data_IF_037399140244
#
_entry.id   IF_037399140244
#
_cell.length_a   1.000
_cell.length_b   1.000
_cell.length_c   1.000
_cell.angle_alpha   90.00
_cell.angle_beta   90.00
_cell.angle_gamma   90.00
#
_symmetry.space_group_name_H-M   'P 1'
#
loop_
_entity.id
_entity.type
_entity.pdbx_description
1 polymer ?
#
# COMPACT_ATOMS: atom_id res chain seq x y z
N UNK A 1 0.41 -42.95 45.33
CA UNK A 1 0.41 -41.45 46.11
C UNK A 1 1.56 -41.11 44.71
N UNK A 2 0.82 -39.85 43.92
CA UNK A 2 1.52 -38.80 42.69
C UNK A 2 1.27 -37.93 42.90
N UNK A 3 2.51 -37.60 43.08
CA UNK A 3 2.49 -35.98 43.68
C UNK A 3 1.95 -34.62 42.31
N UNK A 4 1.20 -34.10 41.59
CA UNK A 4 0.78 -33.45 41.04
C UNK A 4 1.88 -31.93 41.28
N UNK A 5 3.08 -31.99 40.51
CA UNK A 5 3.25 -30.72 40.22
C UNK A 5 2.71 -29.59 39.66
N UNK A 6 2.06 -28.69 40.26
CA UNK A 6 1.16 -27.56 39.37
C UNK A 6 2.06 -26.66 39.36
N UNK A 7 2.63 -26.11 38.22
CA UNK A 7 3.72 -24.94 37.64
C UNK A 7 2.58 -23.83 37.86
N UNK A 8 2.44 -22.86 38.47
CA UNK A 8 2.06 -21.80 39.15
C UNK A 8 2.51 -20.85 38.01
N UNK A 9 1.52 -20.48 37.25
CA UNK A 9 1.93 -18.98 36.03
C UNK A 9 3.03 -18.01 37.14
N UNK A 10 4.16 -17.53 36.31
CA UNK A 10 4.52 -16.70 36.28
C UNK A 10 4.39 -15.02 36.72
N UNK A 11 4.28 -14.32 37.79
CA UNK A 11 3.44 -13.09 38.05
C UNK A 11 3.86 -12.53 36.78
N UNK A 12 2.53 -11.64 36.11
CA UNK A 12 2.42 -10.27 35.44
C UNK A 12 3.37 -9.16 35.98
N UNK A 13 4.29 -8.85 35.52
CA UNK A 13 4.58 -7.44 35.73
C UNK A 13 3.71 -6.74 35.53
N UNK A 14 3.06 -6.50 37.09
CA UNK A 14 2.85 -5.10 37.08
C UNK A 14 3.18 -3.67 37.12
N UNK A 15 3.22 -3.16 35.61
CA UNK A 15 3.35 -1.77 35.31
C UNK A 15 2.86 -1.12 36.33
N UNK A 16 3.02 -0.55 37.37
CA UNK A 16 2.40 -0.29 38.60
C UNK A 16 1.70 1.50 37.95
N UNK A 17 0.53 1.71 38.06
CA UNK A 17 -0.22 3.22 38.36
C UNK A 17 0.32 4.37 37.52
N UNK A 18 1.18 4.42 36.60
CA UNK A 18 1.30 5.61 36.09
C UNK A 18 -0.15 5.88 34.71
N UNK A 19 -0.83 6.64 34.94
CA UNK A 19 -1.47 6.59 34.35
C UNK A 19 -1.20 8.13 33.39
N UNK A 20 -0.40 7.57 32.37
CA UNK A 20 0.30 8.40 31.26
C UNK A 20 -1.41 8.86 30.63
N UNK A 21 -1.91 9.99 30.42
CA UNK A 21 -2.58 10.20 29.68
C UNK A 21 -1.71 10.66 28.62
N UNK A 22 -0.99 9.81 28.24
CA UNK A 22 -0.10 10.15 26.25
C UNK A 22 -1.54 10.82 25.29
N UNK A 23 -2.58 10.33 25.37
CA UNK A 23 -3.55 10.94 24.41
C UNK A 23 -3.92 12.63 24.21
N UNK A 24 -3.40 13.07 25.89
CA UNK A 24 -3.94 13.85 25.64
C UNK A 24 -3.17 15.04 25.51
N UNK A 25 -1.57 14.77 25.63
CA UNK A 25 -0.41 15.24 25.02
C UNK A 25 0.00 14.69 24.10
N UNK A 26 -0.53 14.32 23.47
CA UNK A 26 -0.41 13.93 21.69
C UNK A 26 -1.32 14.40 21.07
N UNK A 27 -2.70 14.90 21.35
CA UNK A 27 -4.13 15.46 20.94
C UNK A 27 -3.10 17.01 21.22
N UNK A 28 -2.29 17.96 21.70
CA UNK A 28 -1.84 19.14 22.17
C UNK A 28 -1.16 19.70 20.73
N UNK A 29 -0.35 18.30 20.26
CA UNK A 29 0.52 18.65 19.01
C UNK A 29 -0.34 18.47 17.46
N UNK A 30 -1.30 19.70 17.63
CA UNK A 30 -1.69 19.67 15.93
C UNK A 30 -1.12 20.15 15.17
N UNK A 31 -0.27 18.78 14.24
CA UNK A 31 -0.06 19.03 13.15
C UNK A 31 -0.21 20.47 12.31
N UNK A 32 0.81 21.72 12.57
CA UNK A 32 0.66 22.52 11.50
C UNK A 32 -0.08 21.97 10.40
N UNK A 33 -0.78 22.57 9.19
CA UNK A 33 -1.26 22.38 8.10
C UNK A 33 -0.83 23.27 7.35
N UNK A 34 -0.05 23.11 6.00
CA UNK A 34 0.32 23.80 4.98
C UNK A 34 -0.69 24.28 3.49
N UNK A 35 -1.93 25.50 3.72
CA UNK A 35 -2.23 25.94 2.94
C UNK A 35 -1.65 26.85 1.60
N UNK A 36 -2.19 26.30 0.55
CA UNK A 36 -1.61 26.92 -0.31
C UNK A 36 -2.70 27.95 -0.56
N UNK A 37 -2.40 29.14 -1.28
CA UNK A 37 -3.64 30.13 -1.38
C UNK A 37 -3.19 30.96 -2.95
N UNK A 38 -3.83 30.63 -4.44
CA UNK A 38 -3.58 30.91 -5.44
C UNK A 38 -4.58 31.60 -5.54
N UNK A 39 -4.44 33.02 -6.01
CA UNK A 39 -5.19 34.23 -6.29
C UNK A 39 -4.57 35.08 -6.22
N UNK A 40 -4.89 35.82 -7.55
CA UNK A 40 -4.14 37.12 -8.94
C UNK A 40 -4.61 38.39 -7.50
N UNK A 41 -5.65 38.43 -6.59
CA UNK A 41 -6.20 39.19 -5.86
C UNK A 41 -5.52 39.38 -4.52
N UNK A 42 -4.55 40.03 -4.61
CA UNK A 42 -3.92 40.36 -2.89
C UNK A 42 -5.22 40.62 -1.95
N UNK A 43 -6.33 41.19 -1.83
CA UNK A 43 -7.68 41.49 -0.73
C UNK A 43 -8.10 39.87 -0.75
N UNK A 44 -8.27 39.42 -1.82
CA UNK A 44 -8.73 37.80 -2.15
C UNK A 44 -7.99 36.85 -0.83
N UNK A 45 -6.73 37.03 -1.31
CA UNK A 45 -5.79 36.22 -0.12
C UNK A 45 -5.77 36.61 1.52
N UNK A 46 -5.48 38.05 1.60
CA UNK A 46 -5.84 38.21 2.73
C UNK A 46 -7.19 37.97 3.40
N UNK A 47 -7.98 38.27 2.63
CA UNK A 47 -9.55 37.76 3.24
C UNK A 47 -9.77 36.21 3.91
N UNK A 48 -9.26 35.54 2.75
CA UNK A 48 -8.81 33.86 3.20
C UNK A 48 -8.32 34.25 4.28
N UNK A 49 -7.22 34.25 4.74
CA UNK A 49 -6.38 33.89 5.78
C UNK A 49 -6.93 34.82 7.02
N UNK A 50 -7.61 35.89 6.93
CA UNK A 50 -8.11 36.51 8.11
C UNK A 50 -9.42 35.12 8.23
N UNK A 51 -10.02 34.89 7.50
CA UNK A 51 -11.34 33.51 7.89
C UNK A 51 -10.43 32.52 8.58
N UNK A 52 -9.25 32.53 8.34
CA UNK A 52 -8.87 31.11 8.86
C UNK A 52 -8.29 31.40 9.83
N UNK A 53 -7.49 32.52 10.19
CA UNK A 53 -6.86 33.08 11.45
C UNK A 53 -7.09 32.52 12.95
N UNK A 54 -8.31 31.73 13.12
CA UNK A 54 -8.35 31.07 14.25
C UNK A 54 -7.87 29.32 14.42
N UNK A 55 -7.13 29.01 13.50
CA UNK A 55 -6.96 28.09 13.28
C UNK A 55 -5.31 27.62 13.06
N UNK A 56 -4.27 26.58 13.41
CA UNK A 56 -2.99 26.35 13.33
C UNK A 56 -2.96 26.22 11.95
N UNK A 57 -3.05 27.10 11.04
CA UNK A 57 -2.37 27.04 9.64
C UNK A 57 -1.46 27.87 9.26
N UNK A 58 -0.26 27.34 8.38
CA UNK A 58 0.74 27.81 7.54
C UNK A 58 0.57 28.48 6.51
N UNK A 59 0.67 29.30 6.07
CA UNK A 59 -0.30 29.88 4.51
C UNK A 59 1.26 30.59 3.84
N UNK A 60 0.88 29.73 2.34
CA UNK A 60 1.47 30.16 1.42
C UNK A 60 0.97 30.91 0.23
N UNK A 61 1.89 31.46 -0.47
CA UNK A 61 0.89 32.10 -1.59
C UNK A 61 1.21 32.08 -2.81
N UNK A 62 0.32 32.60 -4.01
CA UNK A 62 0.20 32.36 -5.10
C UNK A 62 0.04 32.90 -5.88
N UNK A 63 0.69 34.43 -6.84
CA UNK A 63 -0.66 35.24 -7.29
C UNK A 63 -0.95 34.46 -8.90
N UNK A 64 0.09 33.59 -9.71
CA UNK A 64 -0.06 32.78 -10.45
C UNK A 64 0.27 31.18 -10.71
N UNK A 65 0.03 30.83 -11.78
CA UNK A 65 0.11 28.96 -11.36
C UNK A 65 1.48 28.89 -11.96
N UNK A 66 2.00 29.53 -12.49
CA UNK A 66 3.75 29.75 -12.53
C UNK A 66 4.33 29.19 -10.95
N UNK A 67 3.90 30.61 -10.04
CA UNK A 67 4.59 30.79 -8.47
C UNK A 67 4.04 29.59 -7.60
N UNK A 68 3.04 29.19 -8.04
CA UNK A 68 2.06 27.71 -7.36
C UNK A 68 2.88 26.59 -7.43
N UNK A 69 2.89 26.26 -8.14
CA UNK A 69 3.78 24.75 -9.25
C UNK A 69 5.16 25.23 -8.68
N UNK A 70 5.91 25.92 -8.66
CA UNK A 70 7.49 26.34 -8.03
C UNK A 70 7.68 26.20 -6.50
N UNK A 71 6.42 26.80 -5.81
CA UNK A 71 5.78 26.68 -4.23
C UNK A 71 5.85 24.84 -3.80
N UNK A 72 4.83 24.48 -4.80
CA UNK A 72 4.80 22.79 -4.58
C UNK A 72 5.97 21.98 -4.88
N UNK A 73 7.32 22.19 -5.53
CA UNK A 73 8.06 21.26 -5.50
C UNK A 73 9.36 21.64 -4.60
N UNK A 74 9.31 22.85 -3.98
CA UNK A 74 9.94 23.29 -2.68
C UNK A 74 9.73 22.98 -1.25
N UNK A 75 8.06 22.95 -0.98
CA UNK A 75 7.35 22.83 0.05
C UNK A 75 6.14 21.87 0.29
N UNK A 76 6.20 21.33 1.20
CA UNK A 76 4.97 20.50 1.52
C UNK A 76 3.49 21.19 1.67
N UNK A 77 2.86 21.26 0.63
CA UNK A 77 1.12 21.57 0.65
C UNK A 77 0.26 20.03 1.26
N UNK A 78 -0.44 21.12 2.02
CA UNK A 78 -1.57 19.92 2.70
C UNK A 78 -3.01 20.29 2.32
N UNK A 79 -3.03 21.64 1.29
CA UNK A 79 -4.26 21.98 0.72
C UNK A 79 -4.09 23.12 -0.48
N UNK A 80 -4.61 23.08 -0.97
CA UNK A 80 -4.85 23.90 -2.03
C UNK A 80 -6.13 24.53 -2.19
N UNK A 81 -6.18 25.97 -1.98
CA UNK A 81 -7.47 27.09 -2.18
C UNK A 81 -6.77 27.52 -2.90
N UNK A 82 -7.52 27.81 -4.63
CA UNK A 82 -7.87 27.88 -5.66
C UNK A 82 -8.50 28.80 -6.47
N UNK A 83 -8.17 30.15 -6.93
CA UNK A 83 -9.06 30.93 -7.96
C UNK A 83 -9.61 30.39 -8.54
N UNK A 84 -10.85 30.19 -9.33
CA UNK A 84 -11.26 29.71 -10.75
C UNK A 84 -9.84 30.85 -12.12
N UNK A 85 -10.09 31.67 -11.66
CA UNK A 85 -9.34 32.74 -12.49
C UNK A 85 -8.15 33.12 -12.24
N UNK A 86 -6.65 32.18 -12.26
CA UNK A 86 -5.96 32.97 -12.46
C UNK A 86 -4.83 32.96 -13.60
N UNK A 87 -3.82 34.00 -13.69
CA UNK A 87 -2.98 34.15 -14.66
C UNK A 87 -2.20 32.92 -15.19
N UNK A 88 -1.61 32.97 -16.51
CA UNK A 88 -1.41 31.58 -17.39
C UNK A 88 -2.06 30.60 -17.19
N UNK A 89 -2.75 30.47 -16.60
CA UNK A 89 -3.63 28.75 -17.18
C UNK A 89 -5.24 29.01 -16.18
N UNK A 90 -6.21 28.48 -17.10
CA UNK A 90 -7.60 28.28 -16.27
C UNK A 90 -7.27 27.41 -15.08
N UNK A 91 -8.05 27.49 -13.57
CA UNK A 91 -7.97 26.73 -12.73
C UNK A 91 -8.33 25.19 -12.93
N UNK A 92 -9.09 24.93 -14.13
CA UNK A 92 -9.55 23.31 -14.10
C UNK A 92 -8.10 22.93 -14.90
N UNK A 93 -7.37 23.71 -15.65
CA UNK A 93 -5.93 23.24 -16.19
C UNK A 93 -5.32 22.76 -15.06
N UNK A 94 -4.97 24.12 -14.14
CA UNK A 94 -4.13 23.83 -13.18
C UNK A 94 -4.36 22.64 -12.31
N UNK A 95 -5.55 22.45 -12.12
CA UNK A 95 -5.86 21.09 -10.93
C UNK A 95 -5.58 20.30 -12.33
N UNK A 96 -5.99 20.03 -12.98
CA UNK A 96 -5.32 17.83 -14.19
C UNK A 96 -3.72 18.50 -14.08
N UNK A 97 -3.46 19.55 -13.99
CA UNK A 97 -1.68 19.31 -14.22
C UNK A 97 -1.44 18.93 -12.61
N UNK A 98 -1.47 20.07 -11.36
CA UNK A 98 -1.69 18.92 -10.24
C UNK A 98 -1.63 17.71 -9.86
N UNK A 99 -3.00 17.19 -10.41
CA UNK A 99 -3.70 16.32 -10.06
C UNK A 99 -2.95 14.80 -11.26
N UNK A 100 -2.04 15.68 -11.82
CA UNK A 100 -1.39 14.23 -13.21
C UNK A 100 0.16 14.39 -12.70
N UNK A 101 0.74 14.74 -11.64
CA UNK A 101 2.15 14.89 -11.09
C UNK A 101 1.67 13.73 -9.83
N UNK A 102 2.67 12.82 -9.79
CA UNK A 102 2.51 11.68 -9.07
C UNK A 102 3.07 12.46 -7.68
N UNK A 103 3.65 13.20 -7.46
CA UNK A 103 3.61 14.25 -6.41
C UNK A 103 2.87 14.66 -5.60
N UNK A 104 2.16 15.46 -6.24
CA UNK A 104 1.32 16.35 -6.14
C UNK A 104 -0.27 15.79 -6.34
N UNK A 105 -0.76 14.69 -6.57
CA UNK A 105 -1.79 14.42 -7.21
C UNK A 105 -2.88 13.97 -5.85
N UNK A 106 -2.35 13.66 -4.54
CA UNK A 106 -3.07 13.33 -3.80
C UNK A 106 -3.44 14.88 -2.72
N UNK A 107 -2.57 15.89 -3.29
CA UNK A 107 -2.64 17.42 -2.48
C UNK A 107 -4.08 17.70 -2.57
N UNK A 108 -5.80 17.71 -1.66
CA UNK A 108 -6.64 18.15 -2.05
C UNK A 108 -6.68 19.51 -2.50
N UNK A 109 -7.90 19.91 -3.32
CA UNK A 109 -7.80 21.42 -3.86
C UNK A 109 -9.14 21.83 -3.61
N UNK A 110 -9.57 22.55 -2.96
CA UNK A 110 -10.52 23.89 -2.85
C UNK A 110 -10.58 24.93 -4.27
N UNK A 111 -11.57 24.71 -5.23
CA UNK A 111 -11.36 25.91 -6.00
C UNK A 111 -12.56 27.03 -5.73
N UNK A 112 -12.62 28.19 -5.70
CA UNK A 112 -13.28 29.10 -5.72
C UNK A 112 -14.04 29.95 -7.05
N UNK A 113 -15.22 30.10 -7.08
CA UNK A 113 -15.82 30.69 -8.24
C UNK A 113 -16.90 31.42 -7.45
N UNK A 114 -16.79 32.66 -8.93
CA UNK A 114 -17.74 33.84 -8.93
C UNK A 114 -18.95 33.00 -10.36
N UNK A 115 -18.43 32.31 -10.64
CA UNK A 115 -20.01 31.92 -11.40
C UNK A 115 -21.02 30.74 -11.06
N UNK A 116 -22.17 31.44 -10.27
CA UNK A 116 -23.38 30.30 -10.62
C UNK A 116 -23.78 29.86 -11.74
N UNK A 117 -24.34 28.61 -11.32
CA UNK A 117 -24.86 27.71 -12.48
C UNK A 117 -24.00 26.36 -12.17
N UNK A 118 -24.89 25.01 -12.64
CA UNK A 118 -24.79 23.83 -11.87
C UNK A 118 -24.24 23.14 -13.12
N UNK A 119 -23.99 23.54 -14.06
CA UNK A 119 -22.49 23.19 -15.26
C UNK A 119 -21.42 23.44 -15.17
N UNK A 120 -21.19 24.40 -14.89
CA UNK A 120 -19.72 24.79 -14.19
C UNK A 120 -19.32 24.09 -12.89
N UNK A 121 -20.41 24.13 -11.79
CA UNK A 121 -19.88 22.83 -11.18
C UNK A 121 -19.64 21.43 -11.26
N UNK A 122 -20.10 21.24 -12.24
CA UNK A 122 -20.20 19.72 -13.04
C UNK A 122 -19.05 19.75 -13.69
N UNK A 123 -18.49 20.43 -14.76
CA UNK A 123 -17.21 20.78 -15.65
C UNK A 123 -16.03 20.92 -14.33
N UNK A 124 -16.48 21.50 -13.23
CA UNK A 124 -15.17 21.46 -12.19
C UNK A 124 -14.78 20.81 -11.73
N UNK A 125 -15.65 19.72 -11.31
CA UNK A 125 -15.62 18.09 -10.53
C UNK A 125 -15.11 17.16 -11.82
N UNK A 126 -14.84 17.18 -13.10
CA UNK A 126 -14.52 16.73 -13.91
C UNK A 126 -13.11 16.95 -14.08
N UNK A 127 -12.60 18.41 -13.88
CA UNK A 127 -11.23 18.86 -13.32
C UNK A 127 -10.30 18.14 -12.69
N UNK A 128 -10.83 17.30 -11.23
CA UNK A 128 -10.34 16.73 -10.74
C UNK A 128 -10.11 17.26 -9.23
N UNK A 129 -10.79 18.54 -9.03
CA UNK A 129 -11.28 19.25 -7.83
C UNK A 129 -11.71 18.65 -6.87
N UNK A 130 -11.72 18.69 -5.20
CA UNK A 130 -11.87 17.58 -4.60
C UNK A 130 -13.27 18.47 -3.94
N UNK A 131 -13.10 19.66 -4.03
CA UNK A 131 -14.62 20.75 -3.55
C UNK A 131 -14.64 21.88 -3.86
N UNK A 132 -15.62 22.76 -3.87
CA UNK A 132 -15.84 24.01 -4.79
C UNK A 132 -16.65 24.58 -3.74
N UNK A 133 -16.25 26.22 -3.85
CA UNK A 133 -17.13 27.09 -3.21
C UNK A 133 -17.66 28.41 -3.85
N UNK A 134 -18.39 28.95 -3.67
CA UNK A 134 -19.04 29.73 -4.75
C UNK A 134 -18.52 31.30 -3.80
N UNK A 135 -18.50 31.92 -4.47
CA UNK A 135 -18.37 33.42 -4.12
C UNK A 135 -19.71 34.24 -4.11
N UNK A 136 -20.25 34.93 -2.92
CA UNK A 136 -19.27 35.42 -1.58
C UNK A 136 -18.95 34.54 -0.96
N UNK A 137 -18.04 34.10 0.10
CA UNK A 137 -17.73 33.33 0.55
C UNK A 137 -17.86 34.01 2.20
N UNK A 138 -18.50 32.61 2.94
CA UNK A 138 -19.04 32.73 4.59
C UNK A 138 -18.39 32.38 5.12
N UNK A 139 -17.62 32.93 6.14
CA UNK A 139 -16.33 32.17 6.69
C UNK A 139 -16.48 31.24 7.65
N UNK A 140 -17.85 31.19 8.19
CA UNK A 140 -18.19 29.37 8.53
C UNK A 140 -18.16 28.74 8.10
N UNK A 141 -18.47 28.82 6.35
CA UNK A 141 -18.82 27.78 5.52
C UNK A 141 -17.38 27.46 5.39
N UNK A 142 -16.22 28.48 4.64
CA UNK A 142 -14.96 28.23 4.37
C UNK A 142 -13.94 27.54 5.33
N UNK A 143 -14.30 27.82 6.57
CA UNK A 143 -13.75 26.81 7.78
C UNK A 143 -13.95 26.10 7.73
N UNK A 144 -15.38 25.30 7.64
CA UNK A 144 -16.31 23.96 7.70
C UNK A 144 -15.53 23.51 6.95
N UNK A 145 -15.53 23.44 5.65
CA UNK A 145 -14.83 22.70 4.38
C UNK A 145 -13.35 22.57 4.56
N UNK A 146 -12.79 23.40 4.94
CA UNK A 146 -10.95 23.23 4.89
C UNK A 146 -10.95 22.48 6.05
N UNK A 147 -11.63 22.35 7.55
CA UNK A 147 -11.54 21.31 8.40
C UNK A 147 -11.78 20.00 7.65
N UNK A 148 -12.89 19.83 6.83
CA UNK A 148 -13.48 18.60 6.41
C UNK A 148 -12.17 17.84 5.36
N UNK A 149 -11.81 18.69 4.51
CA UNK A 149 -10.58 18.16 3.59
C UNK A 149 -10.12 17.79 4.56
N UNK A 150 -9.11 19.09 5.44
CA UNK A 150 -7.57 18.65 5.68
C UNK A 150 -7.68 17.34 6.84
N UNK A 151 -8.68 17.28 7.19
CA UNK A 151 -8.98 16.19 8.38
C UNK A 151 -8.94 14.36 7.49
N UNK A 152 -9.52 14.69 6.42
CA UNK A 152 -9.89 13.36 5.60
C UNK A 152 -8.57 13.33 4.87
N UNK A 153 -7.90 14.64 4.40
CA UNK A 153 -6.30 14.16 3.65
C UNK A 153 -5.22 13.80 5.34
N UNK A 154 -5.33 13.83 6.37
CA UNK A 154 -4.58 13.60 7.90
C UNK A 154 -5.03 11.82 7.77
N UNK A 155 -6.41 12.00 7.61
CA UNK A 155 -6.75 9.98 7.75
C UNK A 155 -5.97 8.98 6.51
N UNK A 156 -5.45 9.78 5.22
CA UNK A 156 -5.06 9.27 4.30
C UNK A 156 -3.96 8.84 4.20
N UNK A 157 -3.02 10.52 4.79
CA UNK A 157 -2.12 10.41 4.84
C UNK A 157 -1.03 9.30 6.66
N UNK A 158 -1.97 9.10 7.37
CA UNK A 158 -1.76 8.29 8.58
C UNK A 158 -1.99 7.14 7.75
N UNK A 159 -3.37 6.41 7.04
CA UNK A 159 -2.79 5.07 6.46
C UNK A 159 -1.91 4.47 5.59
N UNK A 160 -1.51 5.86 4.70
CA UNK A 160 -0.46 5.48 3.47
C UNK A 160 1.44 5.49 4.83
N UNK A 161 1.48 6.10 5.72
CA UNK A 161 2.65 6.01 6.47
C UNK A 161 2.29 4.73 7.42
N UNK A 162 1.20 4.38 7.93
CA UNK A 162 1.24 2.85 8.67
C UNK A 162 1.39 1.70 7.81
N UNK A 163 0.95 1.64 6.61
CA UNK A 163 1.57 1.17 5.32
C UNK A 163 2.67 0.79 5.15
N UNK A 164 3.60 2.31 4.71
CA UNK A 164 5.10 2.14 4.93
C UNK A 164 5.93 1.51 5.79
N UNK A 165 5.44 1.78 6.85
CA UNK A 165 5.93 1.53 8.21
C UNK A 165 5.69 -0.22 8.06
N UNK A 166 4.93 -1.11 7.67
CA UNK A 166 4.04 -2.47 7.78
C UNK A 166 5.25 -3.12 6.90
N UNK A 167 5.27 -2.36 5.64
CA UNK A 167 6.25 -2.86 4.54
C UNK A 167 7.72 -2.82 5.49
N UNK A 168 8.25 -1.72 5.21
CA UNK A 168 9.48 -1.76 6.74
C UNK A 168 9.57 -2.83 7.27
N UNK A 169 8.67 -3.19 8.06
CA UNK A 169 8.99 -4.33 9.07
C UNK A 169 8.67 -5.43 8.21
N UNK A 170 8.44 -5.56 7.11
CA UNK A 170 8.45 -7.04 5.93
C UNK A 170 9.29 -6.99 5.63
N UNK A 171 9.84 -5.77 5.13
CA UNK A 171 11.63 -6.08 4.71
C UNK A 171 12.80 -6.36 5.87
N UNK A 172 12.41 -5.57 6.85
CA UNK A 172 13.12 -6.23 8.08
C UNK A 172 13.30 -7.48 8.24
N UNK A 173 11.76 -8.51 7.99
CA UNK A 173 11.72 -9.74 8.78
C UNK A 173 12.24 -10.45 7.45
N UNK A 174 12.19 -10.02 6.07
CA UNK A 174 12.92 -10.62 4.74
C UNK A 174 14.42 -10.52 5.00
N UNK A 175 14.72 -9.88 5.69
CA UNK A 175 16.45 -9.34 5.71
C UNK A 175 16.77 -10.19 6.56
N UNK A 176 16.32 -10.73 7.72
CA UNK A 176 16.80 -11.77 8.44
C UNK A 176 16.48 -13.37 7.70
N UNK A 177 15.71 -13.43 6.93
CA UNK A 177 16.12 -14.75 5.97
C UNK A 177 16.61 -14.72 4.88
N UNK A 178 17.11 -15.81 4.80
CA UNK A 178 18.76 -15.65 3.45
C UNK A 178 17.91 -15.36 2.19
N UNK A 179 16.80 -14.73 1.99
CA UNK A 179 16.62 -14.22 0.84
C UNK A 179 17.70 -13.02 0.03
N UNK A 180 17.56 -13.21 -1.25
CA UNK A 180 18.20 -11.80 -2.11
C UNK A 180 17.55 -10.37 -1.93
N UNK A 181 18.43 -9.47 -1.93
CA UNK A 181 17.55 -7.84 -1.66
C UNK A 181 16.23 -8.21 -3.02
N UNK A 182 15.04 -7.72 -2.79
CA UNK A 182 14.11 -7.39 -3.66
C UNK A 182 13.20 -8.53 -4.12
N UNK A 183 13.12 -9.55 -3.24
CA UNK A 183 12.20 -10.65 -3.34
C UNK A 183 11.07 -10.60 -3.11
N UNK A 184 10.45 -9.35 -1.98
CA UNK A 184 9.12 -8.95 -1.59
C UNK A 184 8.81 -7.93 -2.93
N UNK A 185 9.51 -7.37 -3.59
CA UNK A 185 9.22 -6.80 -4.76
C UNK A 185 8.74 -7.47 -6.04
N UNK A 186 9.77 -8.31 -6.57
CA UNK A 186 9.64 -9.11 -7.75
C UNK A 186 8.52 -9.92 -7.02
N UNK A 187 8.02 -10.41 -6.41
CA UNK A 187 6.73 -11.45 -5.98
C UNK A 187 5.32 -10.22 -6.16
N UNK A 188 5.33 -8.98 -5.66
CA UNK A 188 4.09 -8.37 -5.91
C UNK A 188 4.30 -8.17 -7.55
N UNK A 189 5.59 -7.88 -8.02
CA UNK A 189 5.36 -7.55 -9.63
C UNK A 189 4.71 -8.72 -10.49
N UNK A 190 4.98 -10.08 -10.38
CA UNK A 190 4.62 -10.73 -11.15
C UNK A 190 3.53 -11.25 -10.77
N UNK A 191 3.01 -11.15 -9.41
CA UNK A 191 1.52 -11.71 -9.15
C UNK A 191 0.72 -10.82 -9.30
N UNK A 192 0.78 -9.24 -9.85
CA UNK A 192 0.10 -8.87 -10.18
C UNK A 192 -0.13 -8.56 -11.69
N UNK A 193 1.39 -9.02 -12.65
CA UNK A 193 1.14 -9.14 -13.87
C UNK A 193 0.38 -10.41 -14.44
N UNK A 194 -0.10 -11.59 -13.35
CA UNK A 194 -0.76 -12.55 -13.37
C UNK A 194 -2.12 -12.23 -13.12
N UNK A 195 -2.45 -11.11 -12.27
CA UNK A 195 -3.58 -10.96 -11.98
C UNK A 195 -3.90 -9.90 -13.33
N UNK A 196 -3.04 -9.38 -13.50
CA UNK A 196 -3.87 -8.37 -14.82
C UNK A 196 -4.15 -9.19 -15.81
N UNK A 197 -3.38 -10.29 -16.15
CA UNK A 197 -3.27 -11.54 -17.46
C UNK A 197 -4.24 -12.10 -17.30
N UNK A 198 -5.00 -12.43 -15.84
CA UNK A 198 -6.72 -12.45 -15.36
C UNK A 198 -7.91 -12.22 -15.75
N UNK A 199 -7.69 -10.71 -15.94
CA UNK A 199 -8.23 -9.58 -15.84
C UNK A 199 -9.06 -9.50 -14.06
N UNK A 200 -8.42 -9.25 -13.04
CA UNK A 200 -8.46 -9.58 -12.01
C UNK A 200 -9.00 -8.01 -11.35
N UNK A 201 -9.91 -8.13 -10.44
CA UNK A 201 -10.74 -5.87 -10.12
C UNK A 201 -8.69 -5.28 -9.62
N UNK A 202 -9.60 -4.17 -9.01
CA UNK A 202 -8.38 -3.49 -8.94
C UNK A 202 -7.99 -3.89 -7.62
N UNK A 203 -8.81 -3.74 -6.40
CA UNK A 203 -9.07 -4.03 -5.33
C UNK A 203 -7.81 -5.40 -5.04
N UNK A 204 -8.11 -6.82 -5.96
CA UNK A 204 -7.58 -7.82 -6.01
C UNK A 204 -5.92 -7.89 -6.42
N UNK A 205 -5.28 -6.91 -7.58
CA UNK A 205 -4.39 -6.75 -7.90
C UNK A 205 -3.85 -6.16 -6.50
N UNK A 206 -4.39 -4.85 -6.17
CA UNK A 206 -3.59 -4.21 -4.81
C UNK A 206 -3.27 -5.04 -3.91
N UNK A 207 -4.21 -6.44 -3.29
CA UNK A 207 -3.92 -7.66 -2.70
C UNK A 207 -2.78 -8.03 -3.02
N UNK A 208 -2.43 -8.61 -4.37
CA UNK A 208 -1.61 -9.52 -5.09
C UNK A 208 -0.19 -8.33 -4.43
N UNK A 209 -0.30 -7.13 -4.47
CA UNK A 209 0.85 -6.29 -4.56
C UNK A 209 1.57 -6.22 -2.89
N UNK A 210 0.49 -6.09 -2.25
CA UNK A 210 0.92 -6.30 -0.77
C UNK A 210 0.91 -7.23 -0.27
N UNK A 211 0.61 -8.37 -0.64
CA UNK A 211 0.14 -10.25 -0.29
C UNK A 211 2.14 -10.19 -1.11
N UNK A 212 2.29 -10.02 -1.98
CA UNK A 212 4.17 -9.87 -2.41
C UNK A 212 4.88 -9.21 -1.05
N UNK A 213 4.66 -8.48 -0.74
CA UNK A 213 5.32 -7.84 0.82
C UNK A 213 5.16 -8.73 1.91
N UNK A 214 3.79 -9.01 2.23
CA UNK A 214 3.60 -9.55 3.71
C UNK A 214 3.20 -10.80 3.60
N UNK A 215 3.21 -11.49 2.48
CA UNK A 215 2.76 -13.30 3.01
C UNK A 215 3.82 -13.91 4.17
N UNK A 216 5.06 -13.67 4.27
CA UNK A 216 6.18 -13.95 4.73
C UNK A 216 5.90 -13.71 6.52
N UNK A 217 5.05 -12.08 6.53
CA UNK A 217 5.65 -11.05 7.81
C UNK A 217 5.78 -12.02 8.93
N UNK A 218 4.85 -13.02 8.90
CA UNK A 218 5.08 -14.15 10.17
C UNK A 218 6.20 -14.94 10.90
N UNK A 219 7.46 -14.68 9.82
CA UNK A 219 8.69 -15.48 9.90
C UNK A 219 9.47 -14.31 11.43
N UNK A 220 8.87 -13.46 11.58
CA UNK A 220 9.06 -12.46 13.18
C UNK A 220 8.95 -13.28 13.92
N UNK A 221 8.11 -14.10 14.48
CA UNK A 221 8.06 -14.74 15.36
C UNK A 221 8.84 -16.55 15.47
N UNK A 222 9.43 -16.61 14.31
CA UNK A 222 10.06 -17.93 13.85
C UNK A 222 11.60 -17.47 14.55
N UNK A 223 11.78 -18.48 15.48
CA UNK A 223 13.48 -18.47 16.01
C UNK A 223 14.47 -18.94 15.34
N UNK A 224 15.78 -17.70 15.09
CA UNK A 224 16.62 -17.39 14.60
C UNK A 224 17.24 -19.05 14.06
N UNK A 225 17.48 -20.15 15.04
CA UNK A 225 18.04 -21.34 15.08
C UNK A 225 16.99 -22.28 13.90
N UNK A 226 15.51 -22.23 13.66
CA UNK A 226 14.57 -22.69 13.16
C UNK A 226 14.99 -21.76 11.37
N UNK A 227 14.72 -20.28 11.50
CA UNK A 227 14.87 -20.12 10.24
C UNK A 227 16.49 -20.09 9.56
N UNK A 228 17.37 -20.10 9.73
CA UNK A 228 19.03 -20.46 9.65
C UNK A 228 19.33 -21.98 10.22
N UNK A 229 18.55 -22.83 9.97
CA UNK A 229 19.06 -24.03 9.97
C UNK A 229 19.67 -24.30 8.92
N UNK A 230 21.00 -25.17 9.63
CA UNK A 230 21.73 -25.07 8.20
C UNK A 230 22.00 -26.81 8.21
N UNK A 231 21.34 -27.03 9.07
CA UNK A 231 20.99 -28.72 8.97
C UNK A 231 19.25 -29.16 8.38
N UNK A 232 19.06 -30.27 8.43
CA UNK A 232 17.48 -30.53 8.41
C UNK A 232 16.90 -30.32 9.19
N UNK A 233 15.70 -29.63 9.10
CA UNK A 233 14.64 -29.11 10.20
C UNK A 233 13.96 -30.67 10.67
N UNK A 234 13.52 -30.65 12.42
CA UNK A 234 13.31 -31.91 12.71
C UNK A 234 11.87 -32.01 12.37
N UNK A 235 10.77 -33.08 12.59
CA UNK A 235 9.07 -32.67 12.63
C UNK A 235 8.58 -31.25 13.52
N UNK A 236 9.43 -31.27 14.70
CA UNK A 236 8.81 -30.64 15.64
C UNK A 236 9.17 -28.76 15.31
N UNK A 237 10.36 -28.79 14.69
CA UNK A 237 10.85 -27.61 14.13
C UNK A 237 10.05 -27.13 13.15
N UNK A 238 9.97 -27.89 11.45
CA UNK A 238 8.86 -27.93 10.65
C UNK A 238 7.22 -27.58 11.08
N UNK A 239 6.62 -27.82 12.22
CA UNK A 239 5.58 -27.31 12.80
C UNK A 239 5.81 -25.69 13.19
N UNK A 240 6.67 -25.24 13.81
CA UNK A 240 7.36 -24.18 14.37
C UNK A 240 7.40 -23.31 12.66
N UNK A 241 8.12 -23.76 12.00
CA UNK A 241 8.36 -22.79 11.01
C UNK A 241 7.05 -22.37 9.81
N UNK A 242 6.32 -23.49 10.19
CA UNK A 242 5.05 -23.36 9.25
C UNK A 242 3.76 -22.98 10.06
N UNK A 243 3.99 -22.03 11.15
CA UNK A 243 3.55 -21.60 11.85
C UNK A 243 3.40 -20.02 11.85
N UNK A 244 4.22 -20.05 10.78
CA UNK A 244 4.66 -18.21 10.41
C UNK A 244 2.84 -17.44 9.41
N UNK A 245 2.34 -18.37 9.09
CA UNK A 245 1.55 -18.17 7.57
C UNK A 245 0.27 -17.77 9.03
N UNK A 246 -0.17 -18.30 9.59
CA UNK A 246 -1.09 -18.45 10.92
C UNK A 246 -0.66 -17.11 11.92
N UNK A 247 0.85 -17.13 11.98
CA UNK A 247 0.68 -15.55 12.67
C UNK A 247 0.86 -14.10 11.99
N UNK A 248 1.35 -14.86 10.61
CA UNK A 248 1.52 -13.62 9.49
C UNK A 248 -0.27 -12.78 9.42
N UNK A 249 -1.31 -13.70 9.51
CA UNK A 249 -2.46 -13.62 9.68
C UNK A 249 -2.89 -12.83 10.39
N UNK A 250 -2.66 -13.73 12.00
CA UNK A 250 -2.49 -13.05 13.19
C UNK A 250 -2.37 -11.03 13.38
N UNK A 251 -1.10 -10.91 12.53
CA UNK A 251 -0.64 -9.69 12.84
C UNK A 251 -1.21 -8.72 12.10
N UNK A 252 -1.43 -9.17 10.96
CA UNK A 252 -2.40 -8.47 9.82
C UNK A 252 -4.01 -7.95 10.13
N UNK A 253 -4.47 -9.01 10.55
CA UNK A 253 -5.78 -9.35 10.67
C UNK A 253 -6.56 -7.39 11.64
N UNK A 254 -5.77 -7.22 12.44
CA UNK A 254 -6.45 -5.60 13.08
C UNK A 254 -6.65 -4.44 12.08
N UNK A 255 -5.85 -4.84 10.97
CA UNK A 255 -5.70 -4.05 10.12
C UNK A 255 -6.95 -3.94 8.98
N UNK A 256 -8.29 -3.41 8.54
CA UNK A 256 -9.60 -3.39 8.16
C UNK A 256 -9.06 -3.54 6.50
N UNK A 257 -7.91 -2.62 6.28
CA UNK A 257 -7.42 -2.03 4.80
C UNK A 257 -6.79 -3.25 4.07
N UNK A 258 -6.54 -4.36 4.93
CA UNK A 258 -5.09 -6.13 4.64
C UNK A 258 -6.11 -7.12 4.38
N UNK A 259 -7.76 -6.26 5.06
CA UNK A 259 -8.74 -8.09 4.93
C UNK A 259 -8.64 -8.82 3.27
N UNK A 260 -8.23 -8.43 2.44
CA UNK A 260 -8.23 -8.64 1.05
C UNK A 260 -6.92 -10.02 0.99
N UNK A 261 -5.88 -9.60 1.78
CA UNK A 261 -4.63 -10.04 1.61
C UNK A 261 -4.19 -11.56 2.49
N UNK A 262 -5.24 -11.06 3.78
CA UNK A 262 -5.59 -12.16 4.66
C UNK A 262 -5.01 -13.92 4.19
N UNK A 263 -5.84 -14.07 2.96
CA UNK A 263 -6.16 -15.00 2.73
C UNK A 263 -4.53 -15.60 1.67
N UNK A 264 -3.56 -14.96 1.03
CA UNK A 264 -3.00 -14.65 0.51
C UNK A 264 -1.63 -15.27 1.84
N UNK A 265 -1.90 -14.49 2.68
CA UNK A 265 -0.72 -14.60 4.48
C UNK A 265 -0.85 -15.79 4.57
N UNK A 266 -2.21 -16.48 4.93
CA UNK A 266 -2.65 -17.69 5.63
C UNK A 266 -2.42 -18.67 4.48
N UNK A 267 -2.35 -18.64 3.32
CA UNK A 267 -2.70 -20.09 2.39
C UNK A 267 -1.70 -20.09 1.16
N UNK A 268 -0.82 -18.94 1.38
CA UNK A 268 0.07 -18.97 0.04
C UNK A 268 0.78 -20.68 0.04
N UNK A 269 1.11 -21.39 1.00
CA UNK A 269 2.15 -22.65 1.12
C UNK A 269 0.79 -23.71 1.24
N UNK A 270 -0.72 -23.35 1.20
CA UNK A 270 -1.08 -24.95 0.88
C UNK A 270 -0.95 -25.14 -0.40
N UNK A 271 -1.60 -26.24 -0.94
CA UNK A 271 -0.95 -27.42 -2.21
C UNK A 271 -2.32 -27.74 -2.84
N UNK A 272 -2.15 -27.69 -4.78
CA UNK A 272 -3.58 -28.08 -5.04
C UNK A 272 -3.65 -29.64 -4.55
N UNK A 273 -3.07 -30.63 -4.26
CA UNK A 273 -3.46 -31.65 -4.13
C UNK A 273 -3.50 -32.31 -2.14
N UNK A 274 -3.91 -30.67 -1.55
CA UNK A 274 -4.29 -30.97 0.05
C UNK A 274 -3.54 -31.53 0.55
N UNK A 275 -2.13 -31.44 0.78
CA UNK A 275 -0.76 -32.08 1.22
C UNK A 275 -0.01 -31.13 1.66
N UNK A 276 -0.46 -29.62 1.49
CA UNK A 276 0.44 -28.24 2.32
C UNK A 276 -0.73 -27.76 3.41
N UNK A 277 -0.34 -26.74 4.10
CA UNK A 277 -0.44 -26.05 5.62
C UNK A 277 -1.14 -24.80 5.20
N UNK A 278 -1.40 -24.14 6.60
CA UNK A 278 -1.72 -24.64 7.22
C UNK A 278 -3.57 -25.83 7.70
N UNK A 279 -4.21 -25.22 6.50
CA UNK A 279 -5.70 -26.12 6.68
C UNK A 279 -5.79 -26.94 5.93
N UNK A 280 -4.69 -27.20 4.73
CA UNK A 280 -5.01 -28.50 3.91
C UNK A 280 -6.22 -28.12 3.24
N UNK A 281 -6.04 -27.01 2.66
CA UNK A 281 -6.89 -26.89 1.37
C UNK A 281 -6.58 -27.50 0.04
N UNK A 282 -7.58 -27.92 -0.81
CA UNK A 282 -7.21 -28.80 -1.78
C UNK A 282 -8.06 -28.12 -3.20
N UNK A 283 -7.41 -27.77 -4.29
CA UNK A 283 -7.71 -27.13 -5.96
C UNK A 283 -8.28 -25.95 -5.33
N UNK A 284 -9.43 -25.78 -5.70
CA UNK A 284 -10.23 -24.54 -5.93
C UNK A 284 -10.51 -23.76 -4.43
N UNK A 285 -10.18 -24.11 -3.29
CA UNK A 285 -11.11 -24.17 -2.06
C UNK A 285 -9.77 -23.65 -1.67
N UNK A 286 -8.44 -23.43 -2.33
CA UNK A 286 -7.23 -22.74 -1.74
C UNK A 286 -8.02 -21.54 -2.67
N UNK A 287 -7.76 -20.44 -1.85
CA UNK A 287 -7.69 -18.70 -2.27
C UNK A 287 -7.16 -18.61 -3.59
N UNK A 288 -7.65 -18.04 -4.96
CA UNK A 288 -7.09 -17.64 -6.06
C UNK A 288 -5.79 -16.99 -5.84
N UNK A 289 -5.83 -15.59 -5.24
CA UNK A 289 -4.64 -14.74 -5.14
C UNK A 289 -3.31 -15.63 -4.46
N UNK A 290 -3.87 -16.66 -3.54
CA UNK A 290 -3.03 -17.56 -2.51
C UNK A 290 -1.96 -18.33 -3.86
N UNK A 291 -2.95 -19.06 -4.48
CA UNK A 291 -2.90 -19.84 -5.64
C UNK A 291 -1.76 -19.09 -6.77
N UNK A 292 -2.03 -17.56 -6.88
CA UNK A 292 -1.15 -16.60 -7.89
C UNK A 292 0.16 -16.39 -6.70
N UNK A 293 0.23 -16.23 -5.45
CA UNK A 293 1.48 -16.22 -4.66
C UNK A 293 2.26 -17.18 -5.24
N UNK A 294 1.71 -18.34 -4.55
CA UNK A 294 2.66 -19.61 -4.72
C UNK A 294 3.29 -20.12 -5.65
N UNK A 295 2.64 -19.85 -7.08
CA UNK A 295 3.51 -20.41 -8.18
C UNK A 295 4.40 -18.92 -8.13
N UNK A 296 4.03 -17.88 -8.10
CA UNK A 296 5.34 -16.87 -8.35
C UNK A 296 6.54 -16.92 -7.03
N UNK A 297 6.30 -16.78 -5.80
CA UNK A 297 7.06 -17.63 -4.92
C UNK A 297 8.58 -18.76 -4.88
N UNK A 298 7.80 -19.72 -5.57
CA UNK A 298 8.34 -20.85 -6.16
C UNK A 298 9.34 -20.80 -7.21
N UNK A 299 8.84 -19.97 -8.40
CA UNK A 299 9.90 -19.31 -9.67
C UNK A 299 10.84 -18.59 -8.86
N UNK A 300 10.69 -17.46 -8.16
CA UNK A 300 11.18 -16.56 -7.58
C UNK A 300 12.37 -17.56 -6.97
N UNK A 301 11.87 -18.34 -5.71
CA UNK A 301 13.26 -19.39 -4.84
C UNK A 301 14.26 -19.85 -5.57
N UNK A 302 13.48 -20.54 -7.20
CA UNK A 302 14.20 -21.26 -7.96
C UNK A 302 15.04 -20.39 -8.76
N UNK A 303 14.53 -19.33 -9.45
CA UNK A 303 15.40 -18.71 -10.39
C UNK A 303 16.65 -17.30 -9.17
N UNK A 304 16.38 -17.37 -8.70
CA UNK A 304 17.36 -16.36 -7.77
C UNK A 304 18.30 -17.35 -6.84
N UNK A 305 19.34 -16.79 -6.67
CA UNK A 305 20.41 -16.97 -5.81
C UNK A 305 20.10 -16.88 -4.53
N UNK A 306 20.65 -17.62 -3.56
CA UNK A 306 20.41 -17.89 -2.15
C UNK A 306 22.09 -18.21 -1.69
N UNK A 307 21.85 -17.88 -0.30
CA UNK A 307 23.44 -18.46 0.26
C UNK A 307 23.70 -19.58 -0.37
N UNK A 308 23.20 -20.80 0.00
CA UNK A 308 23.55 -21.96 0.08
C UNK A 308 23.04 -22.38 -1.49
N UNK A 309 22.43 -21.99 -2.49
CA UNK A 309 21.99 -22.14 -3.82
C UNK A 309 22.03 -21.64 -5.13
N UNK A 310 23.20 -21.79 -5.55
CA UNK A 310 23.08 -20.59 -7.37
C UNK A 310 21.42 -20.70 -7.45
N UNK A 311 21.48 -19.66 -8.26
CA UNK A 311 20.25 -19.03 -9.19
C UNK A 311 20.41 -20.72 -10.16
N UNK A 312 18.77 -21.07 -10.59
CA UNK A 312 18.81 -22.31 -11.60
C UNK A 312 18.21 -21.31 -12.84
N UNK A 313 18.97 -21.85 -13.88
CA UNK A 313 18.56 -20.92 -15.15
C UNK A 313 16.88 -21.13 -15.35
N UNK A 314 16.13 -20.26 -16.03
CA UNK A 314 14.94 -20.01 -16.39
C UNK A 314 13.81 -21.54 -16.96
N UNK A 315 14.39 -21.87 -17.94
CA UNK A 315 14.15 -22.90 -18.60
C UNK A 315 14.30 -24.13 -17.58
N UNK A 316 15.02 -23.99 -16.56
CA UNK A 316 15.24 -25.06 -15.98
C UNK A 316 13.74 -25.01 -14.57
N UNK A 317 13.91 -23.81 -14.37
CA UNK A 317 13.05 -23.05 -13.07
C UNK A 317 11.28 -23.61 -13.74
N UNK A 318 11.15 -23.35 -14.99
CA UNK A 318 10.33 -23.27 -15.71
C UNK A 318 9.75 -24.80 -15.89
N UNK A 319 10.75 -25.48 -15.96
CA UNK A 319 10.25 -27.49 -16.40
C UNK A 319 10.13 -27.54 -14.80
N UNK A 320 10.56 -27.17 -13.94
CA UNK A 320 10.26 -27.94 -12.76
C UNK A 320 9.03 -27.37 -12.10
N UNK A 321 8.05 -26.03 -12.48
CA UNK A 321 7.11 -25.96 -11.84
C UNK A 321 6.03 -26.39 -12.99
N UNK A 322 6.14 -26.88 -13.79
CA UNK A 322 5.66 -27.61 -15.14
C UNK A 322 5.28 -28.93 -14.42
N UNK A 323 6.72 -29.90 -13.69
CA UNK A 323 6.41 -30.91 -13.09
C UNK A 323 6.12 -30.89 -11.88
N UNK A 324 5.38 -30.23 -11.34
CA UNK A 324 5.07 -29.89 -10.17
C UNK A 324 3.88 -29.56 -10.22
N UNK A 325 3.49 -29.04 -11.29
CA UNK A 325 2.18 -28.95 -11.46
C UNK A 325 1.06 -30.45 -12.15
N UNK A 326 2.10 -30.78 -12.80
CA UNK A 326 1.83 -32.36 -13.12
C UNK A 326 1.49 -33.23 -11.98
N UNK A 327 2.27 -32.88 -11.31
CA UNK A 327 2.14 -34.25 -9.64
C UNK A 327 1.14 -33.38 -8.97
N UNK A 328 0.60 -32.38 -9.41
CA UNK A 328 -1.10 -31.89 -8.59
C UNK A 328 -0.38 -31.47 -7.09
N UNK A 329 0.91 -30.82 -7.42
CA UNK A 329 1.06 -29.50 -6.29
C UNK A 329 0.82 -28.65 -6.21
N UNK A 330 0.33 -27.87 -7.66
CA UNK A 330 0.67 -26.80 -8.03
C UNK A 330 -1.42 -26.43 -8.98
N UNK A 331 -1.43 -25.40 -8.86
CA UNK A 331 -2.58 -25.21 -9.77
C UNK A 331 -1.97 -25.31 -11.76
N UNK A 332 -2.57 -26.45 -12.51
CA UNK A 332 -1.77 -26.36 -14.15
C UNK A 332 -2.81 -25.04 -14.64
N UNK A 333 -4.02 -24.69 -14.27
CA UNK A 333 -3.92 -23.52 -15.16
C UNK A 333 -3.17 -21.97 -15.31
N UNK A 334 -2.89 -21.72 -13.43
CA UNK A 334 -1.92 -20.53 -13.46
C UNK A 334 -1.08 -20.92 -13.94
N UNK A 335 -0.39 -22.14 -13.62
CA UNK A 335 1.48 -22.67 -14.15
C UNK A 335 1.50 -22.19 -15.77
N UNK A 336 0.81 -22.91 -16.60
CA UNK A 336 0.69 -22.52 -17.51
C UNK A 336 0.12 -20.90 -18.09
N UNK A 337 -0.53 -20.00 -17.88
CA UNK A 337 -0.26 -18.75 -17.48
C UNK A 337 1.37 -18.06 -17.24
N UNK A 338 1.50 -17.94 -16.15
CA UNK A 338 2.89 -18.13 -15.90
C UNK A 338 4.02 -17.96 -16.43
N UNK A 339 3.64 -19.32 -17.22
CA UNK A 339 5.01 -19.71 -18.27
C UNK A 339 4.77 -18.74 -19.60
N UNK A 340 3.92 -18.83 -19.87
CA UNK A 340 3.05 -17.84 -21.55
C UNK A 340 3.81 -16.40 -20.94
N UNK A 341 3.12 -15.81 -19.52
CA UNK A 341 4.18 -14.43 -19.75
C UNK A 341 5.52 -14.42 -19.53
N UNK A 342 5.87 -15.19 -18.76
CA UNK A 342 7.61 -15.37 -18.71
C UNK A 342 8.59 -15.45 -19.92
N UNK A 343 8.11 -16.03 -20.62
CA UNK A 343 8.07 -16.11 -22.21
C UNK A 343 7.85 -15.61 -23.41
N UNK A 344 7.03 -14.42 -22.76
CA UNK A 344 6.98 -13.35 -23.84
C UNK A 344 7.25 -12.36 -23.43
N UNK A 345 7.50 -11.56 -22.04
CA UNK A 345 8.38 -11.00 -21.98
C UNK A 345 9.47 -11.19 -20.67
N UNK A 346 10.59 -11.51 -20.99
CA UNK A 346 11.54 -11.85 -19.68
C UNK A 346 11.73 -10.67 -18.68
N UNK A 347 10.86 -11.42 -17.49
CA UNK A 347 10.55 -10.52 -16.60
C UNK A 347 11.50 -10.35 -15.89
N UNK A 348 12.70 -10.67 -15.78
CA UNK A 348 14.43 -9.83 -15.67
C UNK A 348 14.39 -8.93 -15.92
N UNK A 349 13.69 -8.26 -17.01
CA UNK A 349 14.06 -6.85 -17.77
C UNK A 349 12.90 -6.12 -17.09
N UNK A 350 11.76 -6.10 -16.34
CA UNK A 350 10.93 -5.33 -15.64
C UNK A 350 11.21 -4.62 -14.61
N UNK A 351 12.36 -3.14 -15.04
CA UNK A 351 13.06 -2.48 -14.24
C UNK A 351 11.63 -1.63 -13.07
N UNK A 352 11.98 -1.69 -11.94
CA UNK A 352 10.87 -0.53 -11.35
C UNK A 352 10.18 0.15 -12.26
N UNK A 353 11.19 0.98 -12.84
CA UNK A 353 10.25 1.86 -13.60
C UNK A 353 9.20 1.43 -14.57
N UNK A 354 9.42 0.46 -14.59
CA UNK A 354 8.23 0.02 -16.17
C UNK A 354 7.36 -0.82 -15.63
N UNK A 355 7.11 -1.19 -14.68
CA UNK A 355 5.97 -1.59 -13.89
C UNK A 355 5.20 -0.39 -13.14
N UNK A 356 6.15 0.59 -13.02
CA UNK A 356 5.54 2.00 -12.43
C UNK A 356 4.89 2.22 -13.16
N UNK A 357 5.53 2.20 -14.65
CA UNK A 357 4.41 2.93 -15.97
C UNK A 357 3.65 2.09 -16.58
N UNK A 358 3.63 0.62 -15.71
CA UNK A 358 2.45 0.14 -16.17
C UNK A 358 1.08 0.21 -15.26
N UNK A 359 1.44 0.28 -13.83
CA UNK A 359 0.37 0.64 -13.00
C UNK A 359 -0.45 1.58 -13.19
N UNK A 360 0.48 2.86 -13.66
CA UNK A 360 0.24 3.91 -14.16
C UNK A 360 -0.73 4.06 -15.29
N UNK A 361 -0.36 3.41 -16.11
CA UNK A 361 -1.35 3.70 -17.50
C UNK A 361 -2.73 2.74 -17.05
N UNK A 362 -2.54 2.34 -16.19
CA UNK A 362 -3.87 0.79 -16.19
C UNK A 362 -4.58 2.36 -14.93
N UNK A 363 -3.92 2.93 -14.18
CA UNK A 363 -4.78 4.00 -13.44
C UNK A 363 -5.61 4.88 -14.52
N UNK A 364 -5.35 5.11 -15.85
CA UNK A 364 -5.41 5.56 -16.31
C UNK A 364 -7.10 5.48 -17.50
N UNK A 365 -6.37 3.95 -17.69
CA UNK A 365 -7.86 3.30 -18.31
C UNK A 365 -8.43 2.90 -17.62
N UNK A 366 -8.36 2.45 -16.29
CA UNK A 366 -9.53 2.72 -14.94
C UNK A 366 -10.67 4.10 -14.70
N UNK A 367 -9.71 4.93 -15.01
CA UNK A 367 -10.49 6.63 -14.83
C UNK A 367 -10.75 7.38 -16.05
N UNK A 368 -11.32 5.89 -17.23
CA UNK A 368 -12.07 6.45 -18.23
C UNK A 368 -13.44 6.17 -18.23
#
# INVERSE_FOLDING_TARGET
>A
MAAQNIISPAPALGIGGLNFHWEDELAGQQKTSTILIVDSVEINRRLLKAMLKSSNYRFLEARRASEALAIMESEKVDLIVLDLMIPEMSGPEFCHRVKSDRRTKFVPMLMLTSVQGVANEVHGMDSGADEYLTKPLHPAVVRSRIRAILRNKAAVDSLEEAETILFALALAVESRDQYTAGHCERLANYSVAMGMALGLSHADLLALHRGGFLHDIGKIGIPDRILHGITDLTEEEWAIMHTHTVEGERICKPMKSLAPVLPIIRSHHERWDGNGYPDRLAGEDIPLLARIMQVVDIYDALSTARTYKPAIPHEEAVRILLDEAANGWRDPDLVSLFVSLSISEPMVELRPDSIKTSLQNMSRELNK
#
